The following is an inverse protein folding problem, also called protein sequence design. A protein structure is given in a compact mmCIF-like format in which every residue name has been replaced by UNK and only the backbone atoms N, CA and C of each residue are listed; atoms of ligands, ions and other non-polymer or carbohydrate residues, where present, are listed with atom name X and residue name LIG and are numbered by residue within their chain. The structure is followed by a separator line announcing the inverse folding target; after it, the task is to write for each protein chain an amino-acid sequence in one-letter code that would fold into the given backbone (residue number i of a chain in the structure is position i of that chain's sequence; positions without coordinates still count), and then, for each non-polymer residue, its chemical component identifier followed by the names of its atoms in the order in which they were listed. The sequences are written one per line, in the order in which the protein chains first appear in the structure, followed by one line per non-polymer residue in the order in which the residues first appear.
data_IF_473353614980
#
_entry.id   IF_473353614980
#
_cell.length_a   1.000
_cell.length_b   1.000
_cell.length_c   1.000
_cell.angle_alpha   90.00
_cell.angle_beta   90.00
_cell.angle_gamma   90.00
#
_symmetry.space_group_name_H-M   'P 1'
#
loop_
_entity.id
_entity.type
_entity.pdbx_description
1 polymer ?
#
# COMPACT_ATOMS: atom_id res chain seq x y z
N UNK A 1 24.18 -11.60 18.03
CA UNK A 1 23.77 -11.21 16.31
C UNK A 1 23.49 -11.81 15.36
N UNK A 2 22.28 -10.72 14.62
CA UNK A 2 21.69 -11.31 13.76
C UNK A 2 21.88 -10.54 12.62
N UNK A 3 21.95 -10.90 11.18
CA UNK A 3 22.55 -10.19 9.40
C UNK A 3 21.50 -10.43 8.79
N UNK A 4 20.93 -9.54 8.24
CA UNK A 4 20.03 -10.33 6.83
C UNK A 4 19.83 -8.49 6.31
N UNK A 5 19.93 -9.92 4.96
CA UNK A 5 19.70 -8.69 3.69
C UNK A 5 18.12 -9.24 3.11
N UNK A 6 17.08 -8.06 3.32
CA UNK A 6 15.77 -8.16 3.69
C UNK A 6 14.93 -6.84 2.90
N UNK A 7 13.52 -7.11 2.56
CA UNK A 7 12.88 -5.56 1.98
C UNK A 7 12.93 -4.54 3.00
N UNK A 8 12.55 -3.47 2.43
CA UNK A 8 12.75 -2.09 2.80
C UNK A 8 11.42 -1.92 3.69
N UNK A 9 10.32 -2.86 3.17
CA UNK A 9 8.63 -2.56 3.78
C UNK A 9 8.95 -2.48 5.43
N UNK A 10 9.76 -3.05 6.22
CA UNK A 10 9.65 -3.21 7.35
C UNK A 10 10.02 -1.76 8.18
N UNK A 11 11.13 -1.26 7.37
CA UNK A 11 11.64 0.06 7.76
C UNK A 11 10.31 1.21 7.96
N UNK A 12 9.42 1.80 7.80
CA UNK A 12 8.25 2.31 7.45
C UNK A 12 7.16 1.80 7.49
N UNK A 13 6.43 1.01 6.80
CA UNK A 13 5.72 0.20 6.79
C UNK A 13 4.62 0.12 7.92
N UNK A 14 3.06 0.56 7.79
CA UNK A 14 2.68 0.32 9.22
C UNK A 14 1.71 -1.05 9.65
N UNK A 15 2.25 -1.65 8.82
CA UNK A 15 2.05 -3.06 9.49
C UNK A 15 2.88 -3.75 9.66
N UNK A 16 3.98 -2.87 10.00
CA UNK A 16 5.34 -3.49 10.22
C UNK A 16 5.46 -2.60 11.89
N UNK A 17 4.57 -2.29 12.29
CA UNK A 17 4.49 -1.44 13.72
C UNK A 17 4.84 -2.26 14.99
N UNK A 18 4.27 -3.19 14.93
CA UNK A 18 4.32 -4.21 15.84
C UNK A 18 5.67 -5.15 16.09
N UNK A 19 6.27 -5.25 14.64
CA UNK A 19 7.66 -5.61 14.54
C UNK A 19 8.77 -4.87 14.98
N UNK A 20 8.74 -3.43 14.23
CA UNK A 20 9.66 -2.52 14.93
C UNK A 20 9.59 -2.60 16.62
N UNK A 21 8.63 -2.47 17.08
CA UNK A 21 8.48 -2.42 18.65
C UNK A 21 9.49 -3.58 19.05
N UNK A 22 9.15 -5.05 18.39
CA UNK A 22 9.16 -5.81 19.19
C UNK A 22 11.14 -6.33 18.86
N UNK A 23 11.67 -5.33 17.62
CA UNK A 23 12.99 -5.72 17.97
C UNK A 23 13.50 -4.69 18.68
N UNK A 24 13.31 -3.22 19.18
CA UNK A 24 13.63 -2.07 19.82
C UNK A 24 13.98 -3.44 21.48
N UNK A 25 12.80 -3.84 21.59
CA UNK A 25 12.82 -4.44 22.99
C UNK A 25 13.32 -5.50 23.32
N UNK A 26 13.55 -6.10 22.13
CA UNK A 26 14.97 -7.54 21.99
C UNK A 26 16.45 -7.21 21.80
N UNK A 27 16.91 -6.20 21.13
CA UNK A 27 17.63 -6.06 21.00
C UNK A 27 18.55 -4.87 21.77
N UNK A 28 19.73 -4.85 21.87
CA UNK A 28 20.39 -3.46 22.30
C UNK A 28 20.70 -2.63 21.72
N UNK A 29 20.86 -2.68 20.11
CA UNK A 29 21.11 -1.87 19.29
C UNK A 29 20.89 -2.27 17.46
N UNK A 30 20.37 -1.54 17.10
CA UNK A 30 19.96 -2.08 15.36
C UNK A 30 21.07 -0.96 14.18
N UNK A 31 21.90 -1.39 13.00
CA UNK A 31 21.70 -0.66 12.17
C UNK A 31 21.35 -0.89 11.11
N UNK A 32 20.70 -0.20 10.14
CA UNK A 32 20.15 -0.31 9.13
C UNK A 32 20.94 0.22 7.91
N UNK A 33 21.72 -0.58 6.74
CA UNK A 33 22.64 -0.08 5.54
C UNK A 33 21.30 -0.23 4.30
N UNK A 34 20.50 1.19 3.48
CA UNK A 34 19.93 0.84 2.64
C UNK A 34 21.21 0.75 1.52
N UNK A 35 20.55 -0.22 0.98
CA UNK A 35 21.25 -0.63 -0.34
C UNK A 35 20.60 -0.06 -1.76
N UNK A 36 19.39 0.10 -1.90
CA UNK A 36 18.61 0.83 -2.56
C UNK A 36 17.49 2.14 -2.30
N UNK A 37 18.93 3.32 -1.68
CA UNK A 37 17.73 4.41 -1.68
C UNK A 37 17.05 4.81 -2.84
N UNK A 38 17.37 4.24 -3.77
CA UNK A 38 16.59 4.98 -5.19
C UNK A 38 15.34 4.14 -5.03
N UNK A 39 14.56 3.21 -4.53
CA UNK A 39 13.37 2.78 -4.30
C UNK A 39 13.07 1.92 -5.57
N UNK A 40 11.78 1.65 -5.65
CA UNK A 40 11.28 0.67 -6.91
C UNK A 40 11.78 1.37 -8.05
N UNK A 41 12.04 0.56 -9.35
CA UNK A 41 12.89 0.31 -10.28
C UNK A 41 13.69 1.55 -10.43
N UNK A 42 15.09 1.02 -9.97
CA UNK A 42 16.10 2.34 -9.80
C UNK A 42 17.03 2.12 -10.93
N UNK A 43 17.84 3.06 -11.56
CA UNK A 43 18.30 3.45 -12.72
C UNK A 43 19.18 2.16 -13.21
N UNK A 44 19.76 2.25 -14.30
CA UNK A 44 20.35 1.18 -15.02
C UNK A 44 21.64 1.06 -13.96
N UNK A 45 22.17 -0.69 -14.08
CA UNK A 45 23.22 -0.58 -13.08
C UNK A 45 23.37 0.00 -11.99
N UNK A 46 22.26 0.66 -11.02
CA UNK A 46 22.06 1.13 -9.74
C UNK A 46 21.49 -0.21 -8.77
N UNK A 47 20.72 -1.13 -9.39
CA UNK A 47 20.43 -1.53 -8.28
C UNK A 47 21.43 -3.33 -8.54
N UNK A 48 21.51 -3.74 -6.74
CA UNK A 48 22.13 -4.63 -6.24
C UNK A 48 21.95 -5.98 -7.19
N UNK A 49 20.58 -6.36 -6.83
CA UNK A 49 20.24 -7.30 -7.01
C UNK A 49 19.23 -7.24 -8.42
N UNK A 50 18.65 -8.16 -8.68
CA UNK A 50 18.38 -7.97 -10.40
C UNK A 50 16.49 -8.11 -10.05
N UNK A 51 15.94 -7.52 -8.79
CA UNK A 51 14.56 -7.53 -8.22
C UNK A 51 13.89 -6.07 -8.61
N UNK A 52 12.91 -6.20 -8.31
CA UNK A 52 11.93 -4.90 -7.89
C UNK A 52 11.98 -4.45 -6.59
N UNK A 53 12.29 -5.20 -5.63
CA UNK A 53 11.65 -4.89 -4.41
C UNK A 53 12.92 -4.70 -4.06
N UNK A 54 13.24 -2.67 -3.52
CA UNK A 54 14.03 -2.29 -2.65
C UNK A 54 14.32 -3.25 -1.12
N UNK A 55 16.07 -3.43 -1.28
CA UNK A 55 16.27 -4.25 0.11
C UNK A 55 17.69 -3.79 1.03
N UNK A 56 17.88 -3.80 2.51
CA UNK A 56 18.41 -3.46 2.96
C UNK A 56 19.31 -4.11 4.04
N UNK A 57 20.25 -3.99 4.20
CA UNK A 57 20.90 -4.76 5.45
C UNK A 57 20.64 -4.14 6.61
N UNK A 58 20.02 -5.47 7.33
CA UNK A 58 19.14 -5.41 9.29
C UNK A 58 20.64 -6.15 9.91
N UNK A 59 21.42 -5.48 10.87
CA UNK A 59 22.33 -5.74 11.74
C UNK A 59 21.51 -5.46 12.95
N UNK A 60 20.94 -6.45 13.81
CA UNK A 60 20.59 -6.40 15.41
C UNK A 60 21.54 -7.01 16.46
N UNK A 61 21.94 -6.37 17.29
CA UNK A 61 22.89 -7.21 18.40
C UNK A 61 21.91 -7.20 19.58
N UNK A 62 22.47 -8.19 20.52
CA UNK A 62 21.42 -8.35 21.45
C UNK A 62 22.55 -8.74 22.80
N UNK A 63 22.85 -7.61 23.86
CA UNK A 63 23.77 -8.12 24.91
C UNK A 63 23.34 -9.18 25.90
N UNK A 64 23.77 -9.24 26.75
CA UNK A 64 23.29 -9.57 28.03
C UNK A 64 23.02 -9.02 28.87
N UNK A 65 22.73 -7.39 28.71
CA UNK A 65 22.20 -6.25 29.99
C UNK A 65 21.49 -5.80 28.72
N UNK A 66 20.54 -6.55 28.03
CA UNK A 66 19.29 -5.46 27.39
C UNK A 66 18.44 -5.51 27.69
N UNK A 67 17.95 -4.00 28.23
CA UNK A 67 17.27 -3.89 29.24
C UNK A 67 15.79 -3.44 27.92
N UNK A 68 14.77 -4.30 28.67
CA UNK A 68 13.32 -4.48 27.74
C UNK A 68 12.51 -3.28 27.60
N UNK A 69 12.66 -2.29 28.52
CA UNK A 69 11.37 -1.24 28.83
C UNK A 69 12.23 0.29 28.10
N UNK A 70 13.39 0.17 27.77
CA UNK A 70 14.47 1.25 27.32
C UNK A 70 14.02 0.89 25.86
N UNK A 71 13.69 1.52 24.71
CA UNK A 71 13.23 1.69 23.21
C UNK A 71 15.10 1.32 22.60
N UNK A 72 15.65 0.14 22.06
CA UNK A 72 16.73 0.55 21.36
C UNK A 72 17.09 1.51 20.55
N UNK A 73 18.10 1.51 20.50
CA UNK A 73 18.82 2.99 19.26
C UNK A 73 18.76 2.08 17.99
N UNK A 74 18.34 2.58 16.66
CA UNK A 74 18.65 2.20 15.30
C UNK A 74 19.41 3.05 14.63
N UNK A 75 20.15 2.83 14.27
CA UNK A 75 21.17 3.78 13.30
C UNK A 75 20.96 3.27 11.50
N UNK A 76 20.89 4.27 10.86
CA UNK A 76 20.75 4.49 9.46
C UNK A 76 21.55 5.03 8.79
N UNK A 77 21.93 4.26 7.76
CA UNK A 77 22.60 4.62 6.63
C UNK A 77 22.76 4.17 4.88
N UNK A 78 22.72 5.19 4.04
CA UNK A 78 22.60 5.02 2.67
C UNK A 78 23.85 5.03 1.82
N UNK A 79 23.92 3.66 1.05
CA UNK A 79 24.46 3.57 0.19
C UNK A 79 24.33 4.07 -1.12
N UNK A 80 24.93 4.75 -2.05
CA UNK A 80 24.31 5.63 -2.99
C UNK A 80 25.20 5.25 -4.31
N UNK A 81 24.81 5.41 -5.72
CA UNK A 81 25.45 5.50 -6.65
C UNK A 81 25.42 3.72 -7.48
N UNK A 82 26.39 3.56 -9.07
CA UNK A 82 25.87 2.36 -9.45
C UNK A 82 26.73 1.01 -8.61
N UNK A 83 25.73 -0.34 -8.98
CA UNK A 83 26.38 -1.62 -8.18
C UNK A 83 27.68 -1.13 -7.46
N UNK A 84 28.55 -1.17 -8.97
CA UNK A 84 30.26 -1.16 -8.03
C UNK A 84 30.48 -0.04 -7.34
N UNK A 85 30.09 1.16 -7.49
CA UNK A 85 30.28 1.93 -6.03
C UNK A 85 29.63 1.71 -5.06
N UNK A 86 28.85 1.15 -4.49
CA UNK A 86 28.10 0.49 -3.57
C UNK A 86 28.89 -0.72 -2.94
N UNK A 87 29.07 -1.55 -3.70
CA UNK A 87 30.46 -2.80 -3.47
C UNK A 87 31.46 -1.97 -3.12
N UNK A 88 31.79 -0.95 -3.39
CA UNK A 88 33.14 -0.33 -3.13
C UNK A 88 33.41 0.20 -1.90
N UNK A 89 32.18 1.06 -1.24
CA UNK A 89 32.14 1.73 -0.17
C UNK A 89 31.57 0.80 1.21
N UNK A 90 31.18 -0.69 1.03
CA UNK A 90 30.77 -1.33 1.60
C UNK A 90 31.98 -1.88 2.81
N UNK A 91 32.93 -2.36 2.42
CA UNK A 91 34.56 -2.72 3.19
C UNK A 91 34.65 -1.32 4.29
N UNK A 92 34.37 -0.11 3.86
CA UNK A 92 34.42 1.04 4.57
C UNK A 92 33.28 1.22 5.66
N UNK A 93 32.34 0.59 5.76
CA UNK A 93 31.09 0.87 6.69
C UNK A 93 31.42 0.17 8.16
N UNK A 94 31.79 0.65 9.22
CA UNK A 94 31.87 0.45 10.42
C UNK A 94 30.85 0.40 11.12
N UNK A 95 30.61 -0.35 12.29
CA UNK A 95 29.14 -0.30 13.15
C UNK A 95 29.66 0.90 13.89
N UNK A 96 30.60 1.08 14.37
CA UNK A 96 31.39 2.04 15.55
C UNK A 96 31.81 3.39 14.48
N UNK A 97 31.85 3.44 13.15
CA UNK A 97 32.36 4.22 12.37
C UNK A 97 31.91 5.50 12.13
N UNK A 98 31.62 6.54 11.39
CA UNK A 98 30.83 7.62 11.03
C UNK A 98 29.97 7.45 10.04
N UNK A 99 28.93 8.24 9.89
CA UNK A 99 28.29 8.26 8.72
C UNK A 99 27.01 7.95 9.11
N UNK A 100 26.31 7.72 10.45
CA UNK A 100 25.18 7.21 10.91
C UNK A 100 24.12 7.66 10.98
N UNK A 101 22.94 7.95 10.59
CA UNK A 101 21.95 8.84 11.23
C UNK A 101 20.87 8.08 12.20
N UNK A 102 20.67 8.69 13.55
CA UNK A 102 19.66 8.30 14.31
C UNK A 102 18.29 8.61 13.85
N UNK A 103 17.61 6.86 13.74
CA UNK A 103 16.27 6.86 13.47
C UNK A 103 15.24 7.31 14.89
N UNK A 104 14.11 7.52 14.93
CA UNK A 104 13.14 8.31 16.24
C UNK A 104 13.42 7.01 16.66
N UNK A 105 13.40 7.47 18.33
CA UNK A 105 13.38 6.25 19.50
C UNK A 105 11.78 5.81 20.01
N UNK A 106 10.47 6.51 19.43
CA UNK A 106 9.82 6.07 20.14
C UNK A 106 9.66 4.45 19.29
N UNK A 107 8.31 3.45 20.20
CA UNK A 107 8.66 2.46 20.12
C UNK A 107 8.44 1.60 18.70
N UNK A 108 7.46 2.65 18.38
CA UNK A 108 6.60 2.03 16.56
C UNK A 108 7.39 2.74 16.05
N UNK A 109 8.20 3.93 15.81
CA UNK A 109 8.43 4.66 15.11
C UNK A 109 9.34 3.82 13.81
N UNK A 110 9.21 4.37 12.70
CA UNK A 110 9.80 4.18 11.88
C UNK A 110 11.89 3.92 11.68
N UNK A 111 12.43 2.79 11.17
CA UNK A 111 13.66 3.16 11.11
C UNK A 111 14.71 3.48 9.93
N UNK A 112 14.00 4.73 9.65
CA UNK A 112 14.57 5.68 8.70
C UNK A 112 14.19 7.12 9.55
N UNK A 113 15.99 7.75 9.43
CA UNK A 113 15.46 9.12 9.94
C UNK A 113 14.63 10.24 9.16
N UNK A 114 14.11 10.46 10.43
CA UNK A 114 13.19 11.86 10.25
C UNK A 114 13.63 12.67 9.04
N UNK A 115 12.80 12.90 7.99
CA UNK A 115 12.86 13.91 6.76
C UNK A 115 13.21 15.10 7.24
N UNK A 116 13.57 16.30 6.72
CA UNK A 116 14.27 17.21 7.35
C UNK A 116 12.75 18.20 8.08
N UNK A 117 13.13 18.61 8.97
CA UNK A 117 11.90 19.23 10.43
C UNK A 117 10.98 19.86 9.57
N UNK A 118 10.86 20.03 8.45
CA UNK A 118 10.43 21.05 8.06
C UNK A 118 8.45 20.25 7.41
N UNK A 119 9.16 18.83 6.90
CA UNK A 119 8.08 18.04 5.84
C UNK A 119 7.42 17.69 7.13
N UNK A 120 8.25 16.76 8.07
CA UNK A 120 7.26 16.28 8.92
C UNK A 120 6.60 17.47 9.98
N UNK A 121 6.11 19.04 9.94
CA UNK A 121 5.50 19.59 10.91
C UNK A 121 4.37 19.91 10.32
N UNK A 122 4.04 19.32 8.47
CA UNK A 122 3.11 19.37 7.83
C UNK A 122 1.77 18.47 8.04
N UNK A 123 0.70 18.76 8.57
CA UNK A 123 -0.50 18.40 8.46
C UNK A 123 -0.71 16.99 7.68
N UNK A 124 -1.22 15.98 7.71
CA UNK A 124 -1.18 15.31 6.71
C UNK A 124 -2.20 15.67 6.35
N UNK A 125 -1.97 14.85 4.48
CA UNK A 125 -3.44 15.59 3.86
C UNK A 125 -4.77 15.28 4.05
N UNK A 126 -4.97 14.08 4.93
CA UNK A 126 -5.90 13.27 5.31
C UNK A 126 -6.81 14.15 6.18
N UNK A 127 -5.61 15.45 6.69
CA UNK A 127 -6.06 15.64 8.21
C UNK A 127 -6.72 17.04 7.45
N UNK A 128 -6.25 17.39 6.10
CA UNK A 128 -6.69 18.56 5.68
C UNK A 128 -8.28 18.94 4.87
N UNK A 129 -8.69 17.62 4.46
CA UNK A 129 -10.10 17.16 3.78
C UNK A 129 -10.74 16.09 4.79
N UNK A 130 -12.30 16.64 4.57
CA UNK A 130 -13.20 16.08 4.96
C UNK A 130 -13.44 14.44 4.69
N UNK A 131 -12.87 14.07 3.79
CA UNK A 131 -13.28 13.06 2.99
C UNK A 131 -11.98 12.84 2.17
N UNK A 132 -11.74 11.44 1.96
CA UNK A 132 -10.37 10.93 1.59
C UNK A 132 -11.25 9.62 1.08
N UNK A 133 -10.98 9.08 -0.35
CA UNK A 133 -11.03 7.85 -0.60
C UNK A 133 -10.25 7.39 -1.66
N UNK A 134 -9.66 5.87 -1.73
CA UNK A 134 -8.67 5.25 -2.68
C UNK A 134 -9.70 5.60 -3.50
N UNK A 135 -8.50 5.49 -5.21
CA UNK A 135 -9.41 5.40 -6.80
C UNK A 135 -10.14 3.88 -6.79
N UNK A 136 -10.75 3.86 -7.79
CA UNK A 136 -11.60 2.74 -8.53
C UNK A 136 -10.11 1.54 -8.05
N UNK A 137 -10.65 0.44 -7.73
CA UNK A 137 -9.75 -0.44 -7.75
C UNK A 137 -11.04 -2.15 -7.89
N UNK A 138 -11.11 -2.41 -9.18
CA UNK A 138 -11.58 -3.16 -9.42
C UNK A 138 -11.68 -5.12 -9.10
N UNK A 139 -10.25 -5.08 -8.84
CA UNK A 139 -9.66 -6.05 -9.36
C UNK A 139 -10.09 -6.97 -10.35
N UNK A 140 -10.37 -6.54 -11.35
CA UNK A 140 -11.19 -7.53 -12.72
C UNK A 140 -10.98 -6.07 -13.85
N UNK A 141 -9.82 -7.06 -15.13
CA UNK A 141 -10.09 -6.27 -16.07
C UNK A 141 -10.49 -5.70 -17.71
N UNK A 142 -11.89 -6.46 -17.00
CA UNK A 142 -13.04 -6.01 -18.09
C UNK A 142 -13.74 -4.97 -17.70
N UNK A 143 -13.22 -4.29 -16.33
CA UNK A 143 -14.81 -3.03 -15.75
C UNK A 143 -13.94 -1.90 -16.25
N UNK A 144 -12.76 -1.39 -17.20
CA UNK A 144 -12.22 -0.72 -17.67
C UNK A 144 -11.75 -0.72 -19.13
N UNK A 145 -12.08 0.13 -20.18
CA UNK A 145 -11.46 0.47 -21.05
C UNK A 145 -11.46 1.64 -21.50
N UNK A 146 -10.59 1.90 -22.56
CA UNK A 146 -10.34 3.18 -23.65
C UNK A 146 -11.51 3.18 -24.44
N UNK A 147 -12.33 2.10 -25.13
CA UNK A 147 -13.01 2.32 -26.25
C UNK A 147 -14.65 1.91 -24.59
N UNK A 148 -15.46 2.79 -25.25
CA UNK A 148 -16.74 2.79 -24.81
C UNK A 148 -17.22 1.38 -24.97
N UNK A 149 -17.42 0.91 -26.57
CA UNK A 149 -18.33 0.31 -27.13
C UNK A 149 -17.28 -1.53 -26.49
N UNK A 150 -15.85 -1.46 -26.38
CA UNK A 150 -15.75 -2.24 -26.37
C UNK A 150 -15.95 -2.69 -24.75
N UNK A 151 -16.44 -1.69 -23.38
CA UNK A 151 -16.74 -1.55 -22.01
C UNK A 151 -18.32 -2.07 -22.33
N UNK A 152 -19.05 -1.50 -23.49
CA UNK A 152 -19.97 -1.90 -23.55
C UNK A 152 -20.33 -3.13 -23.78
N UNK A 153 -19.73 -3.86 -24.96
CA UNK A 153 -19.92 -5.34 -25.42
C UNK A 153 -19.27 -6.33 -24.28
N UNK A 154 -18.58 -6.06 -23.21
CA UNK A 154 -18.03 -6.87 -22.49
C UNK A 154 -18.76 -7.19 -21.28
N UNK A 155 -19.35 -5.72 -20.89
CA UNK A 155 -20.82 -5.78 -20.09
C UNK A 155 -21.83 -6.57 -20.41
N UNK A 156 -22.11 -6.34 -21.73
CA UNK A 156 -23.25 -7.14 -22.16
C UNK A 156 -22.92 -8.74 -21.96
N UNK A 157 -21.85 -8.78 -22.62
CA UNK A 157 -21.72 -10.75 -22.44
C UNK A 157 -21.67 -11.42 -21.14
N UNK A 158 -20.88 -10.33 -20.10
CA UNK A 158 -21.30 -10.63 -18.91
C UNK A 158 -22.74 -11.22 -17.97
N UNK A 159 -23.26 -9.78 -18.83
CA UNK A 159 -24.58 -9.66 -18.18
C UNK A 159 -25.96 -10.82 -19.05
N UNK A 160 -25.38 -10.83 -20.06
CA UNK A 160 -26.11 -12.01 -20.90
C UNK A 160 -26.45 -13.05 -20.85
N UNK A 161 -25.14 -13.56 -19.98
CA UNK A 161 -24.34 -15.00 -20.15
C UNK A 161 -25.33 -15.67 -19.13
N UNK A 162 -26.15 -16.93 -19.98
CA UNK A 162 -27.13 -17.67 -18.61
C UNK A 162 -26.94 -19.19 -17.69
N UNK A 163 -25.41 -19.43 -18.33
CA UNK A 163 -24.45 -20.54 -17.75
C UNK A 163 -24.16 -19.92 -16.57
N UNK A 164 -24.70 -20.10 -15.36
CA UNK A 164 -23.97 -19.88 -14.30
C UNK A 164 -22.64 -19.65 -13.76
N UNK A 165 -21.87 -21.77 -14.70
CA UNK A 165 -20.58 -21.76 -14.15
C UNK A 165 -19.73 -20.23 -15.18
N UNK A 166 -19.69 -20.41 -16.52
CA UNK A 166 -19.40 -19.50 -17.56
C UNK A 166 -19.21 -18.15 -17.28
N UNK A 167 -20.48 -17.19 -16.52
CA UNK A 167 -20.98 -16.20 -15.88
C UNK A 167 -20.01 -16.12 -14.75
N UNK A 168 -19.96 -16.91 -13.84
CA UNK A 168 -18.62 -17.18 -12.60
C UNK A 168 -17.57 -16.61 -13.15
N UNK A 169 -16.75 -17.15 -14.63
CA UNK A 169 -15.92 -17.11 -14.99
C UNK A 169 -15.57 -15.76 -15.80
N UNK A 170 -16.60 -15.24 -16.03
CA UNK A 170 -16.33 -14.27 -17.16
C UNK A 170 -16.48 -13.15 -15.92
N UNK A 171 -17.78 -13.13 -14.76
CA UNK A 171 -17.35 -12.08 -13.95
C UNK A 171 -15.99 -12.03 -12.91
N UNK A 172 -14.89 -13.06 -12.82
CA UNK A 172 -14.48 -13.12 -12.01
C UNK A 172 -14.78 -13.38 -10.83
N UNK A 173 -15.52 -13.92 -10.05
CA UNK A 173 -15.88 -14.06 -8.75
C UNK A 173 -14.41 -13.93 -7.75
N UNK A 174 -15.06 -13.54 -6.98
CA UNK A 174 -13.68 -13.53 -5.71
C UNK A 174 -14.86 -13.37 -4.02
N UNK A 175 -14.31 -14.14 -3.14
CA UNK A 175 -14.37 -14.27 -2.07
C UNK A 175 -16.06 -12.79 -1.42
N UNK A 176 -15.43 -11.44 -1.67
CA UNK A 176 -16.26 -10.23 -1.73
C UNK A 176 -17.16 -10.13 -2.29
N UNK A 177 -16.90 -10.36 -3.88
CA UNK A 177 -17.56 -9.98 -5.12
C UNK A 177 -18.22 -11.41 -6.21
N UNK A 178 -19.30 -11.99 -6.17
CA UNK A 178 -19.96 -13.08 -6.25
C UNK A 178 -21.54 -12.76 -7.15
N UNK A 179 -21.96 -13.54 -7.59
CA UNK A 179 -22.93 -13.51 -8.79
C UNK A 179 -24.11 -13.71 -7.50
N UNK A 180 -24.43 -14.04 -6.37
CA UNK A 180 -24.98 -14.45 -4.93
C UNK A 180 -24.82 -12.89 -4.43
N UNK A 181 -24.03 -12.43 -4.37
CA UNK A 181 -23.99 -10.76 -3.37
C UNK A 181 -23.93 -9.46 -3.84
N UNK A 182 -25.56 -9.18 -3.32
CA UNK A 182 -25.78 -7.64 -3.86
C UNK A 182 -25.43 -6.96 -2.36
N UNK A 183 -25.25 -5.77 -3.44
CA UNK A 183 -24.59 -4.54 -2.05
C UNK A 183 -25.89 -4.00 -1.67
N UNK A 184 -26.34 -3.24 -0.12
CA UNK A 184 -27.45 -2.44 -0.12
C UNK A 184 -27.17 -1.27 -0.93
N UNK A 185 -28.18 -0.68 -1.44
CA UNK A 185 -28.37 0.54 -2.26
C UNK A 185 -27.93 1.45 -1.02
N UNK A 186 -27.28 2.65 -1.82
CA UNK A 186 -26.89 3.59 -1.07
C UNK A 186 -28.18 4.27 -0.40
N UNK A 187 -28.19 4.73 0.89
CA UNK A 187 -29.49 5.12 1.27
C UNK A 187 -30.04 6.71 0.93
N UNK A 188 -31.05 6.71 0.48
CA UNK A 188 -31.74 7.55 -0.45
C UNK A 188 -31.38 8.87 0.24
N UNK A 189 -30.99 9.66 -0.51
CA UNK A 189 -30.41 10.80 -0.45
C UNK A 189 -31.62 12.09 -0.12
N UNK A 190 -32.90 11.41 -0.38
CA UNK A 190 -34.22 12.41 -0.76
C UNK A 190 -35.18 11.33 -0.83
N UNK A 191 -36.41 11.48 0.33
CA UNK A 191 -37.31 10.82 -0.06
C UNK A 191 -37.96 10.68 -0.96
N UNK A 192 -38.34 9.97 -1.95
CA UNK A 192 -38.98 9.69 -2.73
C UNK A 192 -40.46 10.86 -2.97
N UNK A 193 -40.24 11.58 -4.13
CA UNK A 193 -41.69 12.10 -4.60
C UNK A 193 -42.34 11.41 -5.43
N UNK A 194 -43.23 10.99 -4.46
CA UNK A 194 -44.16 10.10 -5.93
C UNK A 194 -44.95 10.76 -6.93
N UNK A 195 -44.36 10.39 -7.74
CA UNK A 195 -45.03 10.58 -9.06
C UNK A 195 -46.42 10.19 -9.47
N UNK A 196 -47.38 10.24 -9.27
CA UNK A 196 -48.28 9.46 -9.39
C UNK A 196 -48.50 9.77 -11.26
N UNK A 197 -48.51 8.41 -11.63
CA UNK A 197 -49.16 8.56 -13.20
C UNK A 197 -49.67 6.70 -13.13
N UNK A 198 -50.61 6.63 -13.98
CA UNK A 198 -51.87 6.11 -13.86
C UNK A 198 -51.35 4.41 -14.34
N UNK A 199 -52.00 3.64 -13.66
CA UNK A 199 -52.01 2.08 -14.07
C UNK A 199 -52.13 1.36 -15.52
N UNK A 200 -50.95 0.68 -16.04
CA UNK A 200 -50.53 -0.19 -17.06
C UNK A 200 -50.25 -1.59 -15.81
N UNK A 201 -50.77 -2.85 -16.53
CA UNK A 201 -50.50 -4.46 -15.53
C UNK A 201 -49.44 -4.77 -15.68
N UNK A 202 -48.52 -5.78 -15.26
CA UNK A 202 -47.65 -6.18 -15.14
C UNK A 202 -46.77 -7.28 -15.52
N UNK A 203 -45.56 -7.05 -15.52
CA UNK A 203 -44.16 -8.45 -16.25
C UNK A 203 -43.42 -7.48 -16.70
N UNK A 204 -42.77 -6.29 -15.81
CA UNK A 204 -41.17 -6.13 -16.22
C UNK A 204 -40.65 -5.67 -14.82
N UNK A 205 -39.26 -6.90 -14.41
CA UNK A 205 -38.82 -6.36 -13.08
C UNK A 205 -38.13 -4.91 -13.05
N UNK A 206 -38.46 -3.94 -12.58
CA UNK A 206 -38.70 -2.81 -12.29
C UNK A 206 -36.62 -2.70 -12.80
N UNK A 207 -36.65 -2.00 -13.50
CA UNK A 207 -35.09 -1.40 -14.28
C UNK A 207 -35.16 -0.04 -12.92
N UNK A 208 -34.65 -0.45 -11.64
CA UNK A 208 -33.94 0.23 -11.16
C UNK A 208 -32.54 1.75 -11.58
N UNK A 209 -33.15 2.66 -12.01
CA UNK A 209 -31.83 3.45 -12.13
C UNK A 209 -30.59 3.87 -11.40
N UNK A 210 -29.46 3.24 -11.85
CA UNK A 210 -28.66 3.94 -11.43
C UNK A 210 -28.22 5.61 -11.98
N UNK A 211 -28.32 6.79 -11.14
CA UNK A 211 -27.94 8.12 -11.64
C UNK A 211 -26.44 7.90 -11.19
N UNK A 212 -25.73 8.22 -12.29
CA UNK A 212 -24.43 8.89 -12.28
C UNK A 212 -24.32 10.75 -11.93
N UNK A 213 -24.30 11.09 -10.86
CA UNK A 213 -23.79 12.59 -10.49
C UNK A 213 -22.64 13.11 -11.23
N UNK A 214 -21.83 12.93 -12.12
CA UNK A 214 -20.85 14.16 -12.04
C UNK A 214 -21.59 16.00 -11.88
N UNK A 215 -20.54 16.14 -10.76
CA UNK A 215 -21.41 17.72 -10.34
C UNK A 215 -20.45 18.81 -11.75
N UNK A 216 -21.51 19.50 -12.15
CA UNK A 216 -21.31 20.57 -12.73
C UNK A 216 -20.23 21.69 -11.77
N UNK A 217 -18.74 22.46 -12.55
CA UNK A 217 -17.69 23.51 -12.52
C UNK A 217 -18.38 24.11 -11.40
#
# INVERSE_FOLDING_TARGET
MVCFVTATGYLTGPGFAGMREYLRRQCSAGWIINIAPEGINPPPGHGVFAIQTPVAVGVFVRGPHTDTDTPAPIYYRNVSGTKARKFEQFPDIHLAGDGWQEAPTAWQAPFTPRSGAAWSSFPSVRDLYPWYSPGLKPNRTWVYSPSPDTLQYRLNTVVAETDPAEKSALFKETRDANLRKTKAPFPPSRPARESRTPTRTPGCPSRRRCSSRTPPW
#
